data_IF_594651377237
#
_entry.id   IF_594651377237
#
_cell.length_a   1.000
_cell.length_b   1.000
_cell.length_c   1.000
_cell.angle_alpha   90.00
_cell.angle_beta   90.00
_cell.angle_gamma   90.00
#
_symmetry.space_group_name_H-M   'P 1'
#
loop_
_entity.id
_entity.type
_entity.pdbx_description
1 polymer ?
#
# COMPACT_ATOMS: atom_id res chain seq x y z
N UNK A 1 3.39 -2.20 -18.58
CA UNK A 1 2.97 -2.37 -17.31
C UNK A 1 2.29 -0.75 -17.24
N UNK A 2 0.57 -0.66 -17.37
CA UNK A 2 -0.02 -0.25 -17.62
C UNK A 2 0.31 1.08 -16.23
N UNK A 3 0.02 2.11 -16.57
CA UNK A 3 0.16 3.23 -14.99
C UNK A 3 -0.76 3.02 -14.81
N UNK A 4 -1.36 2.52 -13.47
CA UNK A 4 -2.50 2.20 -12.47
C UNK A 4 -3.04 3.61 -12.93
N UNK A 5 -2.96 5.06 -12.91
CA UNK A 5 -3.57 6.03 -12.88
C UNK A 5 -4.30 6.20 -14.09
N UNK A 6 -4.56 5.21 -15.29
CA UNK A 6 -5.15 5.19 -16.32
C UNK A 6 -6.72 4.63 -16.09
N UNK A 7 -7.03 4.18 -14.81
CA UNK A 7 -8.07 3.25 -14.56
C UNK A 7 -9.37 3.98 -14.01
N UNK A 8 -8.95 5.58 -13.63
CA UNK A 8 -9.83 6.51 -13.14
C UNK A 8 -10.23 7.43 -14.48
N UNK A 9 -11.05 6.75 -15.41
CA UNK A 9 -11.74 7.07 -16.42
C UNK A 9 -11.66 8.78 -16.01
N UNK A 10 -11.56 9.27 -17.35
CA UNK A 10 -11.27 10.75 -17.88
C UNK A 10 -12.31 11.80 -17.30
N UNK A 11 -12.23 11.62 -16.15
CA UNK A 11 -12.46 12.70 -14.85
C UNK A 11 -11.56 13.34 -14.43
N UNK A 12 -10.81 14.73 -14.76
CA UNK A 12 -10.31 15.14 -14.18
C UNK A 12 -10.36 15.34 -12.74
N UNK A 13 -9.16 14.95 -11.32
CA UNK A 13 -9.56 14.81 -10.52
C UNK A 13 -9.96 16.04 -10.06
N UNK A 14 -9.82 17.11 -10.97
CA UNK A 14 -10.21 18.96 -10.64
C UNK A 14 -11.08 19.12 -10.89
N UNK A 15 -12.13 18.22 -11.18
CA UNK A 15 -13.63 18.95 -11.91
C UNK A 15 -14.30 17.91 -10.54
N UNK A 16 -13.93 17.58 -9.66
CA UNK A 16 -14.43 17.03 -8.42
C UNK A 16 -14.64 18.24 -7.43
N UNK A 17 -15.55 18.22 -6.69
CA UNK A 17 -16.17 19.16 -5.85
C UNK A 17 -15.38 19.40 -4.41
N UNK A 18 -15.00 17.75 -4.11
CA UNK A 18 -13.89 17.58 -3.49
C UNK A 18 -12.60 17.26 -3.30
N UNK A 19 -12.00 17.93 -4.76
CA UNK A 19 -10.78 17.62 -5.21
C UNK A 19 -10.17 18.52 -3.76
N UNK A 20 -10.13 19.89 -3.95
CA UNK A 20 -9.11 20.30 -2.95
C UNK A 20 -8.92 19.87 -1.24
N UNK A 21 -9.86 19.32 -0.81
CA UNK A 21 -9.79 18.40 0.40
C UNK A 21 -9.01 17.06 0.46
N UNK A 22 -9.41 16.42 -0.80
CA UNK A 22 -8.34 15.45 -1.02
C UNK A 22 -7.29 15.54 -1.44
N UNK A 23 -6.79 17.16 -2.03
CA UNK A 23 -5.15 17.33 -2.39
C UNK A 23 -4.82 17.61 -1.26
N UNK A 24 -5.24 18.69 -0.22
CA UNK A 24 -4.49 19.12 0.92
C UNK A 24 -4.85 17.95 1.83
N UNK A 25 -5.63 16.67 1.78
CA UNK A 25 -5.01 15.64 2.63
C UNK A 25 -4.21 14.92 2.03
N UNK A 26 -4.12 14.64 0.55
CA UNK A 26 -3.11 13.87 0.05
C UNK A 26 -1.62 14.55 0.21
N UNK A 27 -1.50 15.73 -0.28
CA UNK A 27 -0.47 16.45 0.33
C UNK A 27 -0.12 16.37 1.87
N UNK A 28 -0.93 16.54 2.85
CA UNK A 28 -0.51 16.42 4.15
C UNK A 28 0.35 14.89 4.41
N UNK A 29 -0.59 13.91 4.26
CA UNK A 29 -0.15 12.64 3.98
C UNK A 29 1.25 11.97 3.55
N UNK A 30 1.56 13.13 2.37
CA UNK A 30 2.59 12.54 1.63
C UNK A 30 3.51 13.32 2.12
N UNK A 31 3.94 14.40 2.89
CA UNK A 31 4.48 15.16 3.58
C UNK A 31 5.02 14.63 4.93
N UNK A 32 4.41 13.64 5.46
CA UNK A 32 4.90 13.10 6.51
C UNK A 32 6.08 12.43 6.11
N UNK A 33 5.87 11.25 5.09
CA UNK A 33 6.65 11.15 4.48
C UNK A 33 8.17 11.19 4.14
N UNK A 34 7.79 12.71 3.16
CA UNK A 34 8.49 12.98 2.03
C UNK A 34 8.68 14.47 2.61
N UNK A 35 9.13 15.01 3.75
CA UNK A 35 9.16 16.70 4.54
C UNK A 35 9.17 17.25 3.47
N UNK A 36 10.62 17.40 2.32
CA UNK A 36 11.07 18.39 1.23
C UNK A 36 9.65 18.52 0.63
N UNK A 37 8.80 17.80 0.03
CA UNK A 37 7.77 18.12 -0.44
C UNK A 37 6.81 19.48 -0.37
N UNK A 38 6.30 20.58 -0.95
CA UNK A 38 5.66 21.55 -1.07
C UNK A 38 4.11 21.59 -1.77
N UNK A 39 4.18 20.41 -2.79
CA UNK A 39 3.43 20.21 -3.37
C UNK A 39 2.98 19.21 -3.91
N UNK A 40 1.65 19.15 -4.63
CA UNK A 40 1.26 18.21 -5.68
C UNK A 40 0.32 18.67 -6.65
N UNK A 41 0.46 18.68 -7.99
CA UNK A 41 -0.36 18.75 -8.65
C UNK A 41 -0.40 18.26 -10.40
N UNK A 42 -1.32 17.49 -11.03
CA UNK A 42 -1.61 17.62 -12.06
C UNK A 42 -1.20 18.17 -13.41
N UNK A 43 -0.41 17.43 -14.05
CA UNK A 43 0.51 18.61 -15.26
C UNK A 43 -0.34 17.70 -16.78
N UNK A 44 -0.89 18.43 -17.77
CA UNK A 44 -0.97 17.86 -18.80
C UNK A 44 0.07 18.24 -19.44
N UNK A 45 0.96 17.67 -20.44
CA UNK A 45 1.81 17.24 -21.71
C UNK A 45 0.93 17.87 -22.87
N UNK A 46 1.60 18.44 -23.73
CA UNK A 46 1.57 18.94 -25.07
C UNK A 46 0.48 17.68 -26.21
N UNK A 47 0.97 16.61 -25.62
CA UNK A 47 -0.06 15.23 -26.38
C UNK A 47 -1.02 14.91 -25.50
N UNK A 48 -1.77 16.02 -24.88
CA UNK A 48 -2.59 15.92 -24.00
C UNK A 48 -3.19 14.53 -23.01
N UNK A 49 -1.44 14.06 -22.16
CA UNK A 49 -1.49 13.15 -21.46
C UNK A 49 -1.44 13.54 -19.91
N UNK A 50 -2.14 13.53 -19.05
CA UNK A 50 -1.83 13.56 -17.96
C UNK A 50 -0.84 12.96 -17.00
N UNK A 51 -0.38 13.71 -16.31
CA UNK A 51 0.80 13.52 -15.11
C UNK A 51 0.58 14.26 -14.24
N UNK A 52 1.74 13.26 -12.74
CA UNK A 52 1.38 13.79 -11.50
C UNK A 52 2.86 14.43 -11.64
N UNK A 53 3.17 16.16 -10.91
CA UNK A 53 4.47 16.55 -10.59
C UNK A 53 4.27 16.95 -9.05
N UNK A 54 5.17 16.56 -8.49
CA UNK A 54 5.60 17.56 -7.29
C UNK A 54 6.37 18.62 -7.21
N UNK A 55 5.89 19.51 -6.47
CA UNK A 55 6.94 20.76 -6.18
C UNK A 55 8.09 20.51 -4.61
N UNK A 56 9.25 20.34 -5.14
CA UNK A 56 10.26 20.31 -4.26
C UNK A 56 11.93 21.62 -4.24
N UNK A 57 11.98 22.24 -3.32
CA UNK A 57 12.77 22.88 -2.94
C UNK A 57 12.45 24.30 -5.04
N UNK A 58 11.24 24.40 -4.83
CA UNK A 58 10.62 25.56 -5.43
C UNK A 58 10.53 25.09 -6.84
N UNK A 59 11.45 24.16 -7.24
CA UNK A 59 11.23 23.09 -8.48
C UNK A 59 10.17 22.38 -8.93
N UNK A 60 9.51 21.98 -9.74
CA UNK A 60 8.51 21.21 -10.43
C UNK A 60 9.33 19.69 -10.64
N UNK A 61 9.05 18.55 -10.59
CA UNK A 61 9.28 17.71 -11.07
C UNK A 61 8.61 16.57 -11.12
N UNK A 62 8.55 16.36 -12.66
CA UNK A 62 7.38 15.37 -13.60
C UNK A 62 7.43 13.99 -13.20
N UNK A 63 6.69 13.39 -13.36
CA UNK A 63 6.35 11.79 -13.10
C UNK A 63 7.54 11.44 -13.63
N UNK A 64 7.43 11.41 -14.59
CA UNK A 64 8.97 10.49 -14.98
C UNK A 64 10.46 10.65 -14.27
N UNK A 65 10.22 11.58 -13.47
CA UNK A 65 11.63 12.14 -12.50
C UNK A 65 11.35 11.80 -11.27
N UNK A 66 10.57 11.54 -11.37
CA UNK A 66 9.38 11.30 -9.54
C UNK A 66 9.89 9.33 -9.34
N UNK A 67 10.73 9.42 -8.66
CA UNK A 67 11.20 7.54 -8.03
C UNK A 67 9.99 6.47 -7.67
N UNK A 68 10.14 5.89 -8.22
CA UNK A 68 8.85 4.69 -8.27
C UNK A 68 8.25 4.16 -6.83
N UNK A 69 8.74 4.72 -5.79
CA UNK A 69 8.45 4.48 -4.67
C UNK A 69 7.51 5.60 -4.09
N UNK A 70 7.72 6.75 -4.50
CA UNK A 70 7.42 8.03 -4.08
C UNK A 70 5.84 8.32 -5.08
N UNK A 71 5.97 7.31 -6.42
CA UNK A 71 4.80 7.94 -6.86
C UNK A 71 3.94 6.44 -6.19
N UNK A 72 4.52 5.38 -5.92
CA UNK A 72 3.58 4.47 -5.45
C UNK A 72 2.77 5.11 -3.44
N UNK A 73 3.76 5.46 -3.05
CA UNK A 73 3.30 6.03 -2.18
C UNK A 73 1.91 6.90 -2.27
N UNK A 74 2.04 7.61 -3.13
CA UNK A 74 1.09 8.84 -3.49
C UNK A 74 -0.17 8.03 -3.98
N UNK A 75 0.34 6.86 -4.75
CA UNK A 75 -0.61 6.09 -5.38
C UNK A 75 -2.12 5.07 -4.39
N UNK A 76 -1.26 5.14 -2.85
CA UNK A 76 -2.00 4.24 -1.66
C UNK A 76 -2.61 5.59 -1.46
N UNK A 77 -1.94 6.60 -0.65
CA UNK A 77 -2.36 7.60 -0.24
C UNK A 77 -4.08 8.17 -1.11
N UNK A 78 -3.64 8.47 -2.13
CA UNK A 78 -5.22 8.69 -2.91
C UNK A 78 -5.72 7.71 -2.91
N UNK A 79 -5.56 6.40 -3.37
CA UNK A 79 -6.67 5.30 -3.48
C UNK A 79 -7.57 5.42 -2.30
N UNK A 80 -6.53 5.43 -0.75
CA UNK A 80 -7.08 5.16 0.62
C UNK A 80 -8.00 6.16 0.68
N UNK A 81 -8.07 7.82 0.54
CA UNK A 81 -8.51 8.76 0.49
C UNK A 81 -9.67 8.64 -0.40
N UNK A 82 -10.08 8.17 -1.84
CA UNK A 82 -10.75 8.46 -2.50
C UNK A 82 -11.64 7.32 -2.70
N UNK A 83 -11.15 6.16 -2.13
CA UNK A 83 -12.20 5.10 -1.88
C UNK A 83 -13.61 5.26 -1.53
N UNK A 84 -14.74 4.46 -2.45
CA UNK A 84 -15.65 4.67 -1.44
C UNK A 84 -16.00 4.44 -0.16
N UNK A 85 -17.23 4.24 0.44
CA UNK A 85 -17.16 3.61 2.00
C UNK A 85 -18.06 2.17 1.27
N UNK A 86 -17.48 1.27 2.90
CA UNK A 86 -18.25 -0.30 2.32
C UNK A 86 -16.79 -0.56 1.41
N UNK A 87 -16.05 -0.41 0.06
CA UNK A 87 -15.24 -0.99 -0.46
C UNK A 87 -14.34 -1.58 0.32
N UNK A 88 -14.03 -2.61 -0.79
CA UNK A 88 -12.84 -3.64 -0.25
C UNK A 88 -11.40 -3.46 -1.27
N UNK A 89 -10.25 -3.19 -1.07
CA UNK A 89 -9.07 -2.82 -1.57
C UNK A 89 -8.16 -4.09 -1.65
N UNK A 90 -7.94 -4.63 -2.54
CA UNK A 90 -6.67 -5.62 -2.87
C UNK A 90 -5.51 -5.32 -3.08
N UNK A 91 -4.69 -5.44 -2.01
CA UNK A 91 -3.07 -5.36 -2.40
C UNK A 91 -2.21 -6.44 -2.65
N UNK A 92 -1.80 -6.56 -3.61
CA UNK A 92 -1.09 -7.77 -3.50
C UNK A 92 0.60 -7.31 -3.59
N UNK A 93 1.36 -7.69 -2.51
CA UNK A 93 2.87 -7.67 -2.05
C UNK A 93 2.91 -5.55 -1.71
N UNK A 94 2.05 -5.73 -0.74
CA UNK A 94 2.32 -4.22 -0.35
C UNK A 94 3.19 -3.26 -0.43
N UNK A 95 4.13 -3.94 0.04
CA UNK A 95 5.86 -3.44 0.35
C UNK A 95 6.45 -3.48 -0.89
N UNK A 96 6.00 -3.68 -2.17
CA UNK A 96 6.82 -3.72 -3.11
C UNK A 96 7.38 -2.60 -3.74
N UNK A 97 8.26 -1.67 -3.73
CA UNK A 97 9.06 -0.65 -4.17
C UNK A 97 8.49 0.46 -3.36
N UNK A 98 8.07 0.32 -2.37
CA UNK A 98 7.76 1.66 -1.04
C UNK A 98 9.45 1.28 -0.36
N UNK A 99 9.76 2.25 0.14
CA UNK A 99 11.07 2.44 1.13
C UNK A 99 10.23 1.92 2.88
N UNK A 100 11.36 1.66 3.61
CA UNK A 100 10.80 1.63 5.33
C UNK A 100 9.73 2.70 5.42
N UNK A 101 10.25 4.18 5.12
CA UNK A 101 9.63 5.27 5.67
C UNK A 101 8.44 4.99 5.22
N UNK A 102 8.18 4.56 3.99
CA UNK A 102 6.70 4.88 3.15
C UNK A 102 6.07 3.66 3.64
N UNK A 103 6.29 2.43 4.30
CA UNK A 103 5.51 1.72 4.91
C UNK A 103 4.75 2.24 6.15
N UNK A 104 5.72 2.61 6.58
CA UNK A 104 5.02 3.08 8.39
C UNK A 104 3.44 4.15 8.14
N UNK A 105 3.77 5.22 7.07
CA UNK A 105 2.71 6.05 6.89
C UNK A 105 1.95 5.24 6.85
N UNK A 106 2.15 4.43 5.91
CA UNK A 106 0.79 3.66 4.68
C UNK A 106 0.14 2.81 5.43
N UNK A 107 1.02 1.80 6.31
CA UNK A 107 0.00 1.50 7.14
C UNK A 107 -0.71 2.09 8.01
N UNK A 108 0.13 2.88 8.79
CA UNK A 108 -1.06 3.90 9.44
C UNK A 108 -2.30 3.85 9.26
N UNK A 109 -2.28 4.45 7.93
CA UNK A 109 -3.41 5.23 7.61
C UNK A 109 -4.31 3.72 7.34
N UNK A 110 -3.68 3.26 6.60
CA UNK A 110 -4.84 2.48 6.54
C UNK A 110 -5.57 1.29 7.47
N UNK A 111 -4.76 1.47 8.52
CA UNK A 111 -5.46 0.55 9.80
C UNK A 111 -6.17 1.31 10.53
N UNK A 112 -5.96 3.01 10.82
CA UNK A 112 -6.43 4.22 11.90
C UNK A 112 -7.69 4.61 11.22
N UNK A 113 -7.27 5.35 9.69
CA UNK A 113 -7.93 6.29 9.06
C UNK A 113 -9.01 5.90 8.68
N UNK A 114 -9.34 4.69 8.04
CA UNK A 114 -10.43 4.38 7.37
C UNK A 114 -11.01 2.58 7.11
N UNK A 115 -11.56 2.68 9.00
CA UNK A 115 -12.16 1.65 9.34
C UNK A 115 -13.77 1.23 9.03
N UNK A 116 -13.61 2.20 7.70
CA UNK A 116 -14.72 2.34 6.72
C UNK A 116 -14.98 1.28 5.48
N UNK A 117 -13.31 0.86 5.52
CA UNK A 117 -12.89 -0.07 3.93
C UNK A 117 -12.69 -1.50 4.59
N UNK A 118 -12.28 -2.74 3.59
CA UNK A 118 -12.25 -3.43 4.13
C UNK A 118 -10.45 -3.54 3.16
N UNK A 119 -9.30 -3.96 3.81
CA UNK A 119 -8.35 -4.19 3.18
C UNK A 119 -7.93 -5.43 3.14
N UNK A 120 -7.76 -6.08 2.04
CA UNK A 120 -7.17 -7.33 1.62
C UNK A 120 -5.62 -7.13 0.94
N UNK A 121 -4.62 -7.64 1.94
CA UNK A 121 -3.66 -7.34 1.50
C UNK A 121 -2.27 -8.83 1.54
N UNK A 122 -1.27 -9.16 0.78
CA UNK A 122 -0.13 -9.78 0.58
C UNK A 122 0.85 -8.90 0.98
N UNK A 123 1.52 -9.49 2.00
CA UNK A 123 2.66 -9.20 2.15
C UNK A 123 3.97 -10.44 3.16
N UNK A 124 5.41 -9.93 2.63
CA UNK A 124 6.47 -10.96 3.57
C UNK A 124 7.08 -10.29 4.50
N UNK A 125 6.73 -8.67 4.44
CA UNK A 125 7.36 -7.74 5.27
C UNK A 125 7.30 -8.08 6.84
N UNK A 126 8.35 -7.78 7.52
CA UNK A 126 8.14 -8.27 8.81
C UNK A 126 7.30 -7.28 9.51
N UNK A 127 7.88 -5.90 9.08
CA UNK A 127 7.54 -5.10 9.59
C UNK A 127 5.35 -4.64 9.95
N UNK A 128 5.05 -4.76 8.77
CA UNK A 128 3.79 -5.12 7.96
C UNK A 128 3.08 -6.44 8.99
N UNK A 129 4.09 -7.20 9.03
CA UNK A 129 3.28 -8.41 9.88
C UNK A 129 3.41 -8.48 10.94
N UNK A 130 4.11 -8.06 11.85
CA UNK A 130 4.07 -6.86 13.73
C UNK A 130 3.33 -5.71 13.22
N UNK A 131 2.77 -5.01 12.42
CA UNK A 131 1.57 -3.78 12.46
C UNK A 131 0.23 -4.64 12.57
N UNK A 132 -0.13 -5.22 11.80
CA UNK A 132 -1.65 -6.21 11.78
C UNK A 132 -1.39 -7.58 13.04
N UNK A 133 -2.80 -6.93 13.69
CA UNK A 133 -3.41 -7.91 14.69
C UNK A 133 -3.15 -9.49 14.09
N UNK A 134 -2.78 -10.62 15.02
CA UNK A 134 -2.32 -11.78 14.45
C UNK A 134 -3.63 -12.53 14.73
N UNK A 135 -4.85 -12.21 14.31
CA UNK A 135 -6.51 -12.55 13.99
C UNK A 135 -7.07 -12.12 12.90
N UNK A 136 -6.36 -11.15 12.15
CA UNK A 136 -6.23 -10.59 10.86
C UNK A 136 -5.08 -11.52 9.92
N UNK A 137 -4.52 -12.25 10.72
CA UNK A 137 -3.28 -13.34 9.69
C UNK A 137 -4.24 -13.99 8.87
N UNK A 138 -3.65 -14.35 7.72
CA UNK A 138 -4.28 -16.04 6.84
C UNK A 138 -2.90 -16.31 5.96
N UNK A 139 -3.10 -17.30 6.60
CA UNK A 139 -1.33 -18.18 6.17
C UNK A 139 -1.90 -18.65 4.32
N UNK A 140 -1.16 -18.82 3.56
CA UNK A 140 -1.46 -19.22 2.56
C UNK A 140 0.01 -19.97 2.00
N UNK A 141 -0.51 -21.32 1.62
CA UNK A 141 0.77 -22.24 1.33
C UNK A 141 0.46 -23.07 0.13
N UNK A 142 1.15 -23.53 -0.44
CA UNK A 142 1.28 -24.86 -1.57
C UNK A 142 1.01 -26.19 -1.16
N UNK A 143 0.57 -26.98 -0.50
CA UNK A 143 0.92 -28.41 -0.36
C UNK A 143 0.54 -29.21 -1.76
N UNK A 144 1.94 -29.50 -2.43
CA UNK A 144 1.35 -30.05 -3.84
C UNK A 144 0.92 -29.19 -4.89
N UNK A 145 -0.31 -30.00 -5.43
CA UNK A 145 -1.10 -29.05 -6.17
C UNK A 145 -1.96 -28.16 -5.89
N UNK A 146 -2.33 -28.21 -4.61
CA UNK A 146 -3.29 -27.14 -3.63
C UNK A 146 -2.68 -25.74 -3.56
N UNK A 147 -3.66 -24.77 -3.45
CA UNK A 147 -3.02 -23.72 -1.81
C UNK A 147 -4.49 -23.98 -1.17
N UNK A 148 -3.82 -23.46 -0.04
CA UNK A 148 -4.29 -23.95 1.35
C UNK A 148 -4.17 -22.67 2.16
N UNK A 149 -5.26 -22.08 2.70
CA UNK A 149 -5.29 -20.71 3.69
C UNK A 149 -5.39 -21.14 4.48
N UNK A 150 -4.86 -20.88 5.70
CA UNK A 150 -5.19 -21.06 7.22
C UNK A 150 -5.05 -20.20 7.88
N UNK A 151 -6.01 -19.41 9.29
CA UNK A 151 -5.76 -18.81 9.87
C UNK A 151 -4.40 -18.64 10.98
N UNK A 152 -3.82 -17.64 11.71
CA UNK A 152 -3.00 -17.95 12.60
C UNK A 152 -3.32 -18.67 13.84
N UNK A 153 -4.68 -18.05 13.95
CA UNK A 153 -5.19 -19.02 15.39
C UNK A 153 -5.27 -20.46 15.11
N UNK A 154 -5.82 -20.99 13.80
CA UNK A 154 -5.36 -22.38 13.66
C UNK A 154 -4.40 -22.94 13.57
N UNK A 155 -3.42 -22.02 12.96
CA UNK A 155 -2.07 -22.78 12.94
C UNK A 155 -0.99 -22.38 14.25
N UNK A 156 -1.81 -22.20 15.47
CA UNK A 156 -1.30 -22.08 16.57
C UNK A 156 0.42 -21.73 16.88
N UNK A 157 0.16 -20.61 16.37
CA UNK A 157 1.60 -19.91 16.41
C UNK A 157 1.60 -19.36 18.14
N UNK A 158 2.75 -18.58 18.41
CA UNK A 158 2.47 -18.09 19.61
C UNK A 158 2.49 -17.00 19.88
N UNK A 159 2.27 -16.66 20.86
CA UNK A 159 1.21 -15.27 21.88
C UNK A 159 1.44 -14.32 21.54
N UNK A 160 3.00 -13.74 21.71
CA UNK A 160 3.13 -12.48 20.91
C UNK A 160 3.27 -12.32 19.40
N UNK A 161 3.15 -11.03 18.92
CA UNK A 161 3.01 -11.15 17.41
C UNK A 161 4.54 -11.47 16.94
N UNK A 162 5.58 -10.78 17.50
CA UNK A 162 7.03 -11.43 17.10
C UNK A 162 7.62 -12.77 17.35
N UNK A 163 7.01 -13.32 18.25
CA UNK A 163 7.34 -14.85 18.60
C UNK A 163 6.32 -15.50 17.04
N UNK A 164 5.42 -15.31 17.24
CA UNK A 164 4.44 -15.93 16.16
C UNK A 164 5.03 -15.57 14.71
N UNK A 165 5.57 -14.37 14.28
CA UNK A 165 6.26 -14.36 12.87
C UNK A 165 7.55 -14.94 13.12
N UNK A 166 8.35 -15.35 14.07
CA UNK A 166 9.57 -16.10 14.27
C UNK A 166 9.02 -17.37 13.43
N UNK A 167 8.47 -17.93 14.69
CA UNK A 167 7.41 -19.49 14.26
C UNK A 167 6.97 -19.68 13.19
N UNK A 168 6.30 -19.11 12.38
CA UNK A 168 5.82 -18.92 11.44
C UNK A 168 6.44 -19.50 10.27
N UNK A 169 8.17 -18.02 10.26
CA UNK A 169 8.88 -17.84 9.08
C UNK A 169 9.74 -19.35 9.38
N UNK A 170 10.11 -20.21 10.58
CA UNK A 170 10.64 -21.56 10.81
C UNK A 170 9.81 -22.66 10.75
N UNK A 171 8.44 -22.59 10.69
CA UNK A 171 7.55 -23.71 10.15
C UNK A 171 7.72 -23.56 8.41
N UNK A 172 7.57 -22.79 8.18
CA UNK A 172 7.48 -22.57 6.76
C UNK A 172 8.68 -23.01 5.86
N UNK A 173 9.86 -22.18 6.38
CA UNK A 173 10.95 -23.36 6.08
C UNK A 173 11.68 -24.27 6.37
N UNK A 174 11.20 -25.17 7.69
CA UNK A 174 11.02 -26.68 7.69
C UNK A 174 10.02 -27.34 6.53
N UNK A 175 9.02 -26.60 6.02
CA UNK A 175 8.33 -27.53 5.34
C UNK A 175 8.91 -27.39 3.86
N UNK A 176 9.30 -26.27 3.35
CA UNK A 176 9.59 -26.00 2.13
C UNK A 176 11.11 -27.30 2.18
N UNK A 177 11.99 -27.37 3.24
CA UNK A 177 12.98 -28.24 3.07
C UNK A 177 12.14 -29.89 3.09
N UNK A 178 11.60 -30.01 3.75
CA UNK A 178 10.93 -31.17 3.48
C UNK A 178 9.51 -32.00 2.48
N UNK A 179 10.05 -30.95 1.49
CA UNK A 179 9.23 -31.29 0.22
C UNK A 179 7.96 -31.36 0.19
N UNK A 180 7.51 -30.56 1.41
CA UNK A 180 5.75 -30.34 1.34
C UNK A 180 4.97 -29.60 0.55
N UNK A 181 6.13 -28.73 -0.57
CA UNK A 181 5.07 -27.95 -1.45
C UNK A 181 4.86 -27.83 -2.69
#
# INVERSE_FOLDING_TARGET
MVSPFVRFGTMKLIELPEYASIHDSALEQFQDIFPTIQDIDYVENEMNQYGIAIKTNDHWVMQKNISSGMLKSLWHIINILTVEKDAVIMLDEFENGLGINCIDVVSNMILEERPDIQIIMTSHHPYIINCIPMENWLITRRVGKKVQTISAQDYHLGQSKHEAYIELMNRLKQEELQGID
#
